data_IF_182839289129
#
_entry.id   IF_182839289129
#
_cell.length_a   1.000
_cell.length_b   1.000
_cell.length_c   1.000
_cell.angle_alpha   90.00
_cell.angle_beta   90.00
_cell.angle_gamma   90.00
#
_symmetry.space_group_name_H-M   'P 1'
#
loop_
_entity.id
_entity.type
_entity.pdbx_description
1 polymer ?
#
# COMPACT_ATOMS: atom_id res chain seq x y z
N UNK A 1 -20.06 -6.29 13.93
CA UNK A 1 -21.33 -6.45 14.98
C UNK A 1 -20.61 -7.30 16.27
N UNK A 2 -21.41 -6.96 17.30
CA UNK A 2 -21.15 -8.23 18.43
C UNK A 2 -22.53 -8.33 18.64
N UNK A 3 -22.92 -9.81 18.99
CA UNK A 3 -24.29 -10.48 19.11
C UNK A 3 -24.26 -11.79 19.60
N UNK A 4 -25.60 -11.93 20.33
CA UNK A 4 -25.90 -13.67 21.11
C UNK A 4 -27.04 -13.88 20.97
N UNK A 5 -27.87 -13.06 20.35
CA UNK A 5 -29.24 -13.72 20.49
C UNK A 5 -29.37 -14.34 19.15
N UNK A 6 -30.84 -15.01 18.87
CA UNK A 6 -31.09 -15.46 17.25
C UNK A 6 -31.85 -14.37 16.70
N UNK A 7 -32.09 -13.31 17.46
CA UNK A 7 -32.93 -11.80 16.69
C UNK A 7 -31.55 -11.00 16.36
N UNK A 8 -30.09 -11.27 16.67
CA UNK A 8 -29.08 -10.44 16.48
C UNK A 8 -28.54 -11.47 15.02
N UNK A 9 -28.64 -12.76 14.77
CA UNK A 9 -28.35 -13.29 13.36
C UNK A 9 -28.74 -12.55 12.43
N UNK A 10 -29.63 -11.73 11.50
CA UNK A 10 -29.69 -11.35 10.47
C UNK A 10 -28.68 -9.97 10.23
N UNK A 11 -28.29 -9.19 11.43
CA UNK A 11 -27.67 -8.24 11.82
C UNK A 11 -25.88 -8.61 11.67
N UNK A 12 -25.76 -10.31 12.38
CA UNK A 12 -24.73 -10.41 12.49
C UNK A 12 -24.15 -10.62 10.69
N UNK A 13 -24.68 -11.00 10.13
CA UNK A 13 -25.04 -11.87 8.55
C UNK A 13 -24.74 -10.49 7.79
N UNK A 14 -25.14 -9.22 8.00
CA UNK A 14 -25.11 -8.13 7.34
C UNK A 14 -23.91 -7.28 7.62
N UNK A 15 -22.95 -7.74 8.71
CA UNK A 15 -22.20 -6.91 9.13
C UNK A 15 -20.70 -7.11 8.24
N UNK A 16 -19.91 -6.53 8.24
CA UNK A 16 -18.88 -6.71 7.46
C UNK A 16 -17.92 -7.85 8.28
N UNK A 17 -18.08 -7.93 9.52
CA UNK A 17 -17.61 -8.57 10.57
C UNK A 17 -18.67 -9.00 11.64
N UNK A 18 -19.51 -10.51 11.76
CA UNK A 18 -19.75 -10.83 12.38
C UNK A 18 -19.06 -11.25 14.17
N UNK A 19 -19.42 -10.74 15.14
CA UNK A 19 -18.70 -11.81 16.22
C UNK A 19 -20.05 -11.72 17.33
N UNK A 20 -19.74 -13.35 17.52
CA UNK A 20 -20.74 -13.93 18.60
C UNK A 20 -19.72 -14.17 20.05
N UNK A 21 -20.65 -13.88 20.69
CA UNK A 21 -19.96 -13.79 22.31
C UNK A 21 -19.96 -15.57 22.56
N UNK A 22 -19.27 -15.91 23.77
CA UNK A 22 -18.97 -17.41 24.04
C UNK A 22 -20.04 -17.62 24.57
N UNK A 23 -21.10 -17.16 24.86
CA UNK A 23 -22.32 -17.60 25.46
C UNK A 23 -23.34 -17.44 24.64
N UNK A 24 -23.17 -17.24 23.27
CA UNK A 24 -24.39 -17.32 22.30
C UNK A 24 -25.02 -18.32 21.64
N UNK A 25 -26.24 -18.13 21.54
CA UNK A 25 -27.02 -19.15 21.30
C UNK A 25 -26.49 -19.54 19.71
N UNK A 26 -26.92 -21.31 19.56
CA UNK A 26 -26.39 -21.73 18.14
C UNK A 26 -26.57 -21.19 16.80
N UNK A 27 -27.62 -20.14 16.80
CA UNK A 27 -28.28 -19.40 15.49
C UNK A 27 -27.62 -18.48 15.37
N UNK A 28 -26.83 -17.61 16.26
CA UNK A 28 -25.82 -16.52 16.45
C UNK A 28 -24.35 -17.06 16.21
N UNK A 29 -23.90 -17.87 16.67
CA UNK A 29 -22.53 -18.79 16.28
C UNK A 29 -22.95 -19.14 14.87
N UNK A 30 -23.47 -19.54 14.21
CA UNK A 30 -23.49 -19.80 12.85
C UNK A 30 -24.08 -18.99 11.98
N UNK A 31 -24.66 -17.75 12.37
CA UNK A 31 -24.46 -16.26 11.75
C UNK A 31 -23.03 -15.82 11.65
N UNK A 32 -22.07 -15.55 12.73
CA UNK A 32 -21.28 -15.16 13.01
C UNK A 32 -19.84 -15.25 12.20
N UNK A 33 -19.17 -14.47 11.65
CA UNK A 33 -17.66 -14.81 11.29
C UNK A 33 -16.46 -15.25 12.13
N UNK A 34 -16.88 -14.76 13.47
CA UNK A 34 -15.80 -15.21 14.44
C UNK A 34 -16.68 -15.49 15.71
N UNK A 35 -16.35 -16.71 16.48
CA UNK A 35 -17.05 -16.98 17.69
C UNK A 35 -15.39 -17.15 18.46
N UNK A 36 -16.15 -16.47 19.54
CA UNK A 36 -15.20 -15.77 20.81
C UNK A 36 -15.41 -17.05 21.88
N UNK A 37 -14.25 -17.84 21.85
CA UNK A 37 -14.34 -19.13 22.88
C UNK A 37 -14.48 -18.56 24.37
N UNK A 38 -13.93 -16.73 24.77
CA UNK A 38 -14.17 -16.59 26.02
C UNK A 38 -14.77 -15.48 26.01
N UNK A 39 -15.17 -14.90 27.16
CA UNK A 39 -16.20 -13.63 27.45
C UNK A 39 -15.01 -12.62 27.38
N UNK A 40 -15.76 -11.44 27.06
CA UNK A 40 -14.52 -10.23 27.20
C UNK A 40 -14.37 -9.70 26.28
N UNK A 41 -14.69 -8.15 27.02
CA UNK A 41 -13.89 -7.04 25.03
C UNK A 41 -12.30 -7.09 24.83
N UNK A 42 -11.71 -7.50 25.99
CA UNK A 42 -10.50 -7.71 26.33
C UNK A 42 -9.77 -8.52 24.44
N UNK A 43 -11.12 -9.54 24.58
CA UNK A 43 -10.36 -10.62 23.60
C UNK A 43 -10.60 -10.42 21.93
N UNK A 44 -11.14 -9.53 22.05
CA UNK A 44 -11.76 -9.01 20.71
C UNK A 44 -10.72 -8.19 20.44
N UNK A 45 -9.97 -7.07 21.32
CA UNK A 45 -9.00 -6.22 21.44
C UNK A 45 -7.78 -6.87 21.15
N UNK A 46 -7.39 -8.43 21.55
CA UNK A 46 -6.94 -9.37 21.30
C UNK A 46 -6.43 -9.42 19.53
N UNK A 47 -7.61 -10.33 19.50
CA UNK A 47 -7.79 -10.60 18.29
C UNK A 47 -7.76 -9.60 16.95
N UNK A 48 -8.32 -8.34 17.23
CA UNK A 48 -7.72 -7.37 15.89
C UNK A 48 -6.75 -6.53 16.19
N UNK A 49 -5.77 -6.65 17.41
CA UNK A 49 -4.32 -6.39 17.49
C UNK A 49 -3.34 -7.76 16.24
N UNK A 50 -3.92 -9.00 16.79
CA UNK A 50 -3.13 -9.90 16.00
C UNK A 50 -3.57 -9.89 14.60
N UNK A 51 -4.91 -9.97 14.61
CA UNK A 51 -5.18 -9.64 13.00
C UNK A 51 -5.27 -8.36 12.18
N UNK A 52 -4.34 -7.11 12.68
CA UNK A 52 -3.23 -6.13 12.43
C UNK A 52 -1.93 -7.16 12.17
N UNK A 53 -1.33 -7.84 12.55
CA UNK A 53 0.23 -7.88 12.86
C UNK A 53 0.05 -9.33 11.80
N UNK A 54 -1.16 -10.29 11.61
CA UNK A 54 -1.30 -11.06 10.19
C UNK A 54 -1.53 -10.62 9.12
N UNK A 55 -2.64 -9.48 9.02
CA UNK A 55 -2.36 -8.37 7.91
C UNK A 55 -1.43 -8.11 7.66
N UNK A 56 -0.52 -6.96 8.98
CA UNK A 56 0.77 -6.70 8.24
C UNK A 56 1.93 -7.39 7.70
N UNK A 57 1.71 -8.71 8.26
CA UNK A 57 3.13 -10.26 7.38
C UNK A 57 1.91 -10.41 5.68
N UNK A 58 0.97 -10.83 5.74
CA UNK A 58 -0.06 -10.86 4.56
C UNK A 58 0.06 -9.84 3.42
N UNK A 59 -0.17 -8.98 4.40
CA UNK A 59 0.14 -7.63 3.70
C UNK A 59 1.54 -6.56 3.78
N UNK A 60 2.95 -7.59 3.95
CA UNK A 60 3.86 -6.89 3.46
C UNK A 60 3.47 -6.13 1.94
N UNK A 61 3.05 -5.02 2.51
CA UNK A 61 2.73 -4.36 1.08
C UNK A 61 3.87 -4.65 -0.31
N UNK A 62 4.92 -4.38 0.33
CA UNK A 62 6.78 -5.63 0.12
C UNK A 62 6.51 -6.64 -0.81
N UNK A 63 5.73 -7.55 -0.21
CA UNK A 63 5.78 -8.97 -1.12
C UNK A 63 4.79 -8.70 -2.34
N UNK A 64 3.94 -8.13 -2.64
CA UNK A 64 3.07 -8.06 -3.99
C UNK A 64 4.01 -6.86 -4.77
N UNK A 65 4.62 -5.62 -3.70
CA UNK A 65 5.32 -4.81 -4.74
C UNK A 65 6.62 -6.03 -5.35
N UNK A 66 7.44 -6.96 -4.38
CA UNK A 66 8.19 -7.81 -4.60
C UNK A 66 7.71 -8.52 -6.60
N UNK A 67 6.59 -9.25 -6.22
CA UNK A 67 5.83 -9.99 -6.92
C UNK A 67 5.54 -8.99 -8.27
N UNK A 68 4.98 -7.99 -8.22
CA UNK A 68 4.85 -7.16 -9.67
C UNK A 68 6.11 -6.54 -9.99
N UNK A 69 7.30 -6.25 -9.36
CA UNK A 69 8.64 -5.90 -9.52
C UNK A 69 9.30 -6.80 -10.34
N UNK A 70 9.03 -7.99 -9.84
CA UNK A 70 10.62 -9.31 -10.45
C UNK A 70 9.43 -10.05 -11.67
N UNK A 71 7.56 -9.71 -12.03
CA UNK A 71 7.27 -10.52 -13.19
C UNK A 71 7.65 -9.09 -14.23
N UNK A 72 7.49 -7.78 -13.60
CA UNK A 72 7.69 -6.70 -14.32
C UNK A 72 8.89 -6.81 -15.22
N UNK A 73 10.38 -7.35 -13.99
CA UNK A 73 11.58 -7.66 -14.52
C UNK A 73 11.92 -8.61 -15.43
N UNK A 74 11.51 -9.88 -15.25
CA UNK A 74 12.03 -11.22 -15.88
C UNK A 74 11.31 -10.70 -17.18
N UNK A 75 9.67 -10.32 -16.99
CA UNK A 75 8.78 -10.16 -18.06
C UNK A 75 9.58 -9.06 -19.13
N UNK A 76 9.64 -8.06 -18.68
CA UNK A 76 10.11 -6.94 -19.63
C UNK A 76 12.03 -7.02 -20.06
N UNK A 77 12.59 -7.87 -19.17
CA UNK A 77 14.29 -7.71 -19.20
C UNK A 77 14.29 -8.99 -20.55
N UNK A 78 13.71 -9.55 -20.58
CA UNK A 78 13.53 -10.87 -21.70
C UNK A 78 13.28 -10.46 -22.98
N UNK A 79 11.85 -9.59 -22.67
CA UNK A 79 11.40 -9.34 -24.09
C UNK A 79 12.05 -8.28 -25.08
N UNK A 80 12.86 -7.82 -23.77
CA UNK A 80 14.04 -6.61 -24.37
C UNK A 80 14.76 -6.84 -24.86
N UNK A 81 15.82 -8.02 -24.31
CA UNK A 81 16.72 -8.90 -24.79
C UNK A 81 16.56 -9.80 -26.17
N UNK A 82 15.23 -10.08 -26.16
CA UNK A 82 14.63 -10.98 -28.14
C UNK A 82 14.77 -9.71 -28.09
N UNK A 83 13.91 -8.98 -28.41
CA UNK A 83 13.75 -7.58 -29.45
C UNK A 83 14.72 -7.10 -29.74
N UNK A 84 16.08 -6.91 -29.39
CA UNK A 84 16.94 -6.01 -29.69
C UNK A 84 18.22 -6.99 -30.20
N UNK A 85 18.40 -7.74 -29.46
CA UNK A 85 19.60 -8.71 -29.68
C UNK A 85 18.94 -10.37 -30.01
N UNK A 86 17.97 -10.26 -30.44
CA UNK A 86 17.37 -11.83 -30.82
C UNK A 86 17.82 -12.87 -29.74
N UNK A 87 18.03 -12.38 -28.34
CA UNK A 87 18.73 -13.54 -27.59
C UNK A 87 17.10 -14.25 -26.95
N UNK A 88 17.05 -15.80 -27.58
CA UNK A 88 16.37 -16.79 -26.49
C UNK A 88 16.58 -17.30 -25.06
N UNK A 89 16.96 -16.86 -24.39
CA UNK A 89 16.77 -17.31 -23.04
C UNK A 89 15.96 -18.34 -22.86
N UNK A 90 16.78 -19.74 -22.03
CA UNK A 90 16.18 -21.04 -22.16
C UNK A 90 15.18 -20.96 -21.15
N UNK A 91 13.73 -21.21 -21.18
CA UNK A 91 12.58 -20.90 -20.34
C UNK A 91 13.39 -22.16 -19.12
N UNK A 92 13.78 -23.00 -19.40
CA UNK A 92 13.98 -23.86 -17.84
C UNK A 92 14.52 -23.15 -16.89
N UNK A 93 15.44 -22.37 -17.12
CA UNK A 93 16.58 -21.18 -16.50
C UNK A 93 15.48 -20.24 -15.94
N UNK A 94 14.90 -19.71 -16.65
CA UNK A 94 13.81 -18.65 -16.28
C UNK A 94 12.69 -19.80 -14.82
N UNK A 95 12.44 -21.01 -15.00
CA UNK A 95 11.54 -21.64 -13.90
C UNK A 95 12.54 -21.75 -12.72
N UNK A 96 13.92 -21.99 -12.96
CA UNK A 96 14.90 -22.52 -11.82
C UNK A 96 14.98 -21.07 -11.14
N UNK A 97 14.72 -19.59 -12.02
CA UNK A 97 14.38 -18.45 -10.97
C UNK A 97 13.84 -18.29 -10.02
N UNK A 98 12.11 -18.85 -11.21
CA UNK A 98 10.90 -18.82 -9.92
C UNK A 98 10.84 -19.52 -8.81
N UNK A 99 11.33 -20.70 -9.14
CA UNK A 99 11.18 -21.91 -7.84
C UNK A 99 12.43 -21.54 -6.81
N UNK A 100 13.80 -21.12 -7.07
CA UNK A 100 14.62 -20.49 -5.97
C UNK A 100 13.96 -19.43 -5.31
N UNK A 101 13.54 -18.03 -6.31
CA UNK A 101 12.85 -17.14 -5.43
C UNK A 101 11.47 -17.16 -4.66
N UNK A 102 10.52 -17.97 -5.11
CA UNK A 102 9.47 -18.64 -4.39
C UNK A 102 9.64 -19.11 -3.60
N UNK A 103 10.84 -20.00 -2.83
CA UNK A 103 11.14 -20.43 -1.90
C UNK A 103 11.59 -19.58 -0.77
N UNK A 104 12.53 -18.51 -0.98
CA UNK A 104 12.76 -17.40 -0.29
C UNK A 104 10.88 -16.45 -0.12
N UNK A 105 10.27 -16.48 -1.07
CA UNK A 105 9.02 -15.80 -0.29
C UNK A 105 8.36 -16.67 0.40
N UNK A 106 8.29 -18.18 0.64
CA UNK A 106 7.08 -18.65 1.56
C UNK A 106 8.05 -18.52 2.82
N UNK A 107 9.21 -18.12 2.87
CA UNK A 107 9.89 -18.39 4.46
C UNK A 107 9.88 -16.96 4.90
N UNK A 108 9.51 -15.72 4.28
CA UNK A 108 9.29 -14.42 4.21
C UNK A 108 8.21 -14.53 4.74
N UNK A 109 7.45 -14.72 4.33
CA UNK A 109 6.03 -14.54 4.61
C UNK A 109 5.45 -15.33 6.46
N UNK A 110 6.15 -16.38 6.27
CA UNK A 110 5.96 -17.32 7.00
C UNK A 110 6.08 -16.50 8.49
N UNK A 111 7.78 -16.66 8.61
CA UNK A 111 8.17 -16.28 9.86
C UNK A 111 8.63 -14.54 10.14
N UNK A 112 8.46 -13.57 9.24
CA UNK A 112 8.96 -12.46 9.02
C UNK A 112 8.36 -11.88 10.36
N UNK A 113 8.83 -10.72 11.61
CA UNK A 113 8.66 -10.18 12.63
C UNK A 113 7.85 -8.99 11.91
N UNK A 114 6.78 -8.44 11.84
CA UNK A 114 6.35 -7.13 11.80
C UNK A 114 5.72 -6.73 12.66
N UNK A 115 6.00 -5.38 12.87
CA UNK A 115 5.39 -4.59 13.77
C UNK A 115 3.69 -4.12 13.35
N UNK A 116 2.69 -4.77 13.88
CA UNK A 116 1.10 -4.18 13.86
C UNK A 116 1.24 -2.10 13.34
N UNK A 117 0.55 -2.23 12.85
CA UNK A 117 0.04 -0.70 12.41
C UNK A 117 -1.14 -0.31 13.43
N UNK A 118 -0.95 0.93 13.90
CA UNK A 118 -1.70 1.54 15.09
C UNK A 118 -2.97 1.76 14.40
N UNK A 119 -3.12 2.11 12.94
CA UNK A 119 -4.07 2.58 12.70
C UNK A 119 -4.83 1.36 11.12
N UNK A 120 -6.23 1.17 10.61
CA UNK A 120 -6.72 0.68 10.38
C UNK A 120 -6.47 0.85 8.94
N UNK A 121 -5.71 0.44 7.70
CA UNK A 121 -4.53 -0.26 6.92
C UNK A 121 -5.78 -0.45 5.88
N UNK A 122 -6.03 0.35 4.70
CA UNK A 122 -6.44 0.12 3.51
C UNK A 122 -5.81 -0.35 2.50
N UNK A 123 -6.20 -1.40 1.64
CA UNK A 123 -5.08 -1.94 0.24
C UNK A 123 -5.52 -0.35 -0.65
N UNK A 124 -3.65 0.59 -0.92
CA UNK A 124 -3.69 0.75 -2.30
C UNK A 124 -2.85 0.36 -3.68
N UNK A 125 -4.25 -0.20 -3.84
CA UNK A 125 -3.53 -1.19 -5.25
C UNK A 125 -2.30 -0.60 -6.36
N UNK A 126 -2.96 0.61 -6.49
CA UNK A 126 -2.26 1.77 -7.26
C UNK A 126 -0.86 2.37 -7.25
N UNK A 127 -0.37 2.60 -5.70
CA UNK A 127 0.94 2.07 -5.22
C UNK A 127 1.59 1.43 -5.01
N UNK A 128 1.11 0.02 -4.36
CA UNK A 128 1.53 -1.31 -5.35
C UNK A 128 2.21 -1.41 -6.08
N UNK A 129 1.49 -1.01 -7.38
CA UNK A 129 1.81 -1.38 -8.94
C UNK A 129 2.63 -0.09 -9.68
N UNK A 130 2.44 1.29 -8.96
CA UNK A 130 3.41 2.09 -9.57
C UNK A 130 5.44 1.60 -8.80
N UNK A 131 5.02 1.49 -7.74
CA UNK A 131 5.94 1.17 -6.76
C UNK A 131 7.00 -0.14 -7.44
N UNK A 132 6.09 -1.05 -7.74
CA UNK A 132 6.43 -2.83 -8.35
C UNK A 132 6.97 -2.43 -9.46
N UNK A 133 6.23 -1.50 -10.36
CA UNK A 133 6.54 -1.27 -11.58
C UNK A 133 7.85 -0.46 -12.15
N UNK A 134 8.35 0.98 -11.19
CA UNK A 134 9.29 1.50 -11.47
C UNK A 134 10.62 0.91 -11.09
N UNK A 135 10.69 -0.47 -9.80
CA UNK A 135 11.36 -1.03 -8.90
C UNK A 135 11.69 -1.71 -10.03
N UNK A 136 10.62 -3.20 -10.94
CA UNK A 136 10.62 -3.93 -11.68
C UNK A 136 11.82 -3.56 -12.86
N UNK A 137 11.09 -2.08 -13.48
CA UNK A 137 11.49 -1.34 -14.45
C UNK A 137 13.18 -1.20 -14.42
N UNK A 138 13.29 -0.33 -13.41
CA UNK A 138 14.94 -0.76 -12.58
C UNK A 138 16.10 -1.95 -13.03
N UNK A 139 15.26 -3.20 -12.60
CA UNK A 139 15.66 -4.34 -12.63
C UNK A 139 15.99 -4.83 -13.82
N UNK A 140 15.21 -4.56 -14.69
CA UNK A 140 15.19 -4.58 -16.17
C UNK A 140 16.21 -3.96 -16.73
N UNK A 141 16.75 -2.57 -16.69
CA UNK A 141 17.11 -1.77 -17.34
C UNK A 141 18.79 -2.34 -17.03
N UNK A 142 18.69 -2.62 -15.53
CA UNK A 142 20.17 -3.14 -15.10
C UNK A 142 20.34 -4.33 -15.56
N UNK A 143 19.76 -5.82 -15.87
CA UNK A 143 19.93 -6.49 -17.23
C UNK A 143 20.42 -6.22 -18.53
N UNK A 144 19.48 -5.43 -18.84
CA UNK A 144 20.00 -5.23 -20.15
C UNK A 144 21.03 -4.08 -20.60
N UNK A 145 21.68 -3.60 -19.77
CA UNK A 145 23.22 -2.60 -19.62
C UNK A 145 24.14 -3.76 -18.88
N UNK A 146 23.91 -4.82 -18.79
CA UNK A 146 24.54 -6.32 -17.88
C UNK A 146 25.02 -7.13 -19.22
N UNK A 147 23.85 -7.51 -20.53
CA UNK A 147 24.05 -7.96 -21.03
C UNK A 147 24.86 -7.01 -22.56
N UNK A 148 24.18 -5.78 -22.62
CA UNK A 148 24.60 -4.49 -23.64
C UNK A 148 26.28 -4.50 -22.83
N UNK A 149 26.60 -4.70 -21.97
CA UNK A 149 28.10 -4.71 -21.59
C UNK A 149 28.99 -5.78 -21.98
N UNK A 150 28.04 -6.63 -21.81
CA UNK A 150 28.99 -8.34 -21.94
C UNK A 150 28.89 -8.75 -23.25
N UNK A 151 28.11 -8.34 -23.97
CA UNK A 151 27.87 -8.71 -25.30
C UNK A 151 28.70 -7.64 -26.28
N UNK A 152 28.05 -6.74 -26.31
CA UNK A 152 29.01 -5.51 -27.39
C UNK A 152 30.41 -4.89 -26.97
N UNK A 153 30.98 -5.06 -25.57
CA UNK A 153 31.69 -4.37 -25.01
C UNK A 153 33.02 -4.99 -24.55
N UNK A 154 34.44 -4.54 -24.67
CA UNK A 154 35.29 -5.94 -24.19
C UNK A 154 35.41 -5.44 -22.29
N UNK A 155 34.91 -4.46 -21.65
CA UNK A 155 34.84 -3.73 -20.63
C UNK A 155 34.71 -4.93 -19.34
N UNK A 156 34.45 -5.54 -19.26
CA UNK A 156 34.68 -7.12 -18.09
C UNK A 156 36.06 -8.06 -18.42
N UNK A 157 36.67 -8.06 -20.09
CA UNK A 157 38.25 -8.72 -20.14
C UNK A 157 38.82 -7.37 -19.90
N UNK A 158 38.92 -6.04 -20.26
CA UNK A 158 40.02 -5.30 -19.84
C UNK A 158 40.17 -4.60 -18.72
N UNK A 159 39.18 -5.14 -17.72
CA UNK A 159 38.96 -4.54 -16.24
C UNK A 159 39.44 -5.39 -15.02
N UNK A 160 39.23 -6.49 -15.28
CA UNK A 160 39.36 -7.62 -14.67
C UNK A 160 39.94 -8.73 -15.00
N UNK A 161 40.48 -9.24 -16.25
CA UNK A 161 41.42 -9.50 -17.18
C UNK A 161 40.92 -11.25 -16.67
N UNK A 162 39.95 -11.27 -17.43
CA UNK A 162 38.89 -12.60 -17.25
C UNK A 162 38.69 -12.95 -19.20
N UNK A 163 38.36 -14.18 -19.57
CA UNK A 163 37.73 -14.43 -20.92
C UNK A 163 36.75 -13.70 -21.75
N UNK A 164 36.70 -13.01 -22.19
CA UNK A 164 35.96 -12.47 -23.57
C UNK A 164 34.35 -13.21 -23.87
N UNK A 165 33.41 -12.85 -23.54
CA UNK A 165 32.15 -13.54 -23.94
C UNK A 165 31.62 -12.84 -25.35
N UNK A 166 32.74 -12.16 -26.24
CA UNK A 166 32.42 -11.54 -27.44
C UNK A 166 32.07 -11.97 -28.50
N UNK A 167 31.20 -11.65 -29.82
CA UNK A 167 30.69 -11.95 -30.51
C UNK A 167 31.12 -12.92 -31.58
N UNK A 168 32.41 -13.61 -31.85
CA UNK A 168 33.05 -14.11 -32.13
C UNK A 168 33.27 -15.47 -32.23
N UNK A 169 33.02 -16.15 -31.43
CA UNK A 169 32.86 -17.35 -30.47
C UNK A 169 31.29 -18.35 -30.48
N UNK A 170 30.95 -19.48 -31.41
CA UNK A 170 29.69 -20.27 -31.04
C UNK A 170 29.58 -20.14 -29.11
N UNK A 171 30.30 -20.58 -29.13
CA UNK A 171 29.80 -21.15 -27.35
C UNK A 171 29.98 -19.85 -26.62
N UNK A 172 29.70 -18.94 -26.72
CA UNK A 172 29.60 -17.80 -26.00
C UNK A 172 28.54 -17.11 -25.72
N UNK A 173 27.36 -18.33 -26.61
CA UNK A 173 26.18 -17.51 -25.92
C UNK A 173 25.11 -18.26 -24.92
N UNK A 174 26.19 -19.61 -25.00
CA UNK A 174 25.54 -20.85 -23.46
C UNK A 174 26.15 -20.06 -22.50
N UNK A 175 27.52 -19.49 -22.09
CA UNK A 175 28.15 -18.67 -21.18
C UNK A 175 27.71 -17.37 -21.04
N UNK A 176 27.01 -16.12 -21.96
CA UNK A 176 26.46 -15.28 -21.48
C UNK A 176 24.64 -15.92 -20.57
N UNK A 177 24.13 -16.85 -21.64
CA UNK A 177 22.83 -17.43 -20.56
C UNK A 177 23.29 -17.14 -19.27
N UNK A 178 24.15 -18.17 -18.76
CA UNK A 178 24.68 -18.70 -17.27
C UNK A 178 24.95 -17.46 -17.23
N UNK A 179 25.68 -16.38 -17.54
CA UNK A 179 25.71 -14.89 -16.97
C UNK A 179 24.69 -14.44 -16.21
N UNK A 180 24.22 -14.41 -17.41
CA UNK A 180 22.74 -13.71 -16.86
C UNK A 180 21.37 -14.14 -16.26
N UNK A 181 21.36 -15.84 -16.05
CA UNK A 181 20.54 -16.26 -15.25
C UNK A 181 21.02 -16.16 -13.48
N UNK A 182 22.79 -15.76 -13.37
CA UNK A 182 23.44 -15.62 -12.19
C UNK A 182 23.01 -14.11 -11.74
N UNK A 183 23.05 -13.01 -12.30
CA UNK A 183 22.96 -11.70 -12.59
C UNK A 183 21.49 -11.67 -12.37
N UNK A 184 20.50 -12.34 -13.04
CA UNK A 184 18.89 -12.06 -12.48
C UNK A 184 18.62 -12.97 -11.25
N UNK A 185 18.90 -14.32 -10.85
CA UNK A 185 19.07 -15.03 -9.76
C UNK A 185 19.38 -13.99 -8.36
N UNK A 186 20.16 -13.50 -8.72
CA UNK A 186 21.10 -13.19 -7.49
C UNK A 186 20.24 -11.40 -7.14
N UNK A 187 19.95 -10.89 -7.92
CA UNK A 187 19.68 -9.13 -8.11
C UNK A 187 18.04 -9.29 -7.53
N UNK A 188 17.36 -10.45 -8.31
CA UNK A 188 15.89 -10.81 -7.40
C UNK A 188 16.25 -11.17 -6.16
N UNK A 189 16.79 -11.86 -5.96
CA UNK A 189 16.59 -12.24 -4.34
C UNK A 189 17.17 -11.34 -3.59
N UNK A 190 17.92 -10.42 -3.46
CA UNK A 190 18.64 -9.13 -3.16
C UNK A 190 17.33 -8.38 -3.17
N UNK A 191 16.64 -8.18 -4.24
CA UNK A 191 15.60 -6.77 -3.64
C UNK A 191 14.15 -7.33 -3.24
N UNK A 192 14.00 -8.71 -2.50
CA UNK A 192 13.44 -9.04 -1.36
C UNK A 192 13.23 -8.38 -0.63
N UNK A 193 14.60 -8.10 0.00
CA UNK A 193 15.30 -7.37 1.23
C UNK A 193 14.94 -6.01 0.85
N UNK A 194 15.18 -5.55 -0.30
CA UNK A 194 14.96 -3.94 -0.22
C UNK A 194 13.42 -3.54 0.15
N UNK A 195 12.66 -4.37 -0.34
CA UNK A 195 11.34 -4.33 -0.39
C UNK A 195 10.48 -4.19 0.69
N UNK A 196 11.40 -5.78 1.99
CA UNK A 196 10.93 -5.83 3.16
C UNK A 196 11.23 -4.89 3.86
N UNK A 197 12.32 -4.14 4.11
CA UNK A 197 12.70 -3.06 4.47
C UNK A 197 12.02 -2.02 4.23
N UNK A 198 11.14 -1.61 5.66
CA UNK A 198 10.49 0.02 5.75
C UNK A 198 11.65 1.31 5.60
N UNK A 199 12.67 0.67 6.37
CA UNK A 199 13.81 1.81 6.50
C UNK A 199 14.50 1.03 4.91
N UNK A 200 15.94 1.86 5.37
CA UNK A 200 17.08 1.18 4.72
C UNK A 200 17.27 -0.32 5.17
N UNK A 201 17.74 -0.74 4.10
CA UNK A 201 17.75 -2.20 3.96
C UNK A 201 18.55 -2.63 4.77
N UNK A 202 19.45 -1.96 4.68
CA UNK A 202 21.20 -2.31 5.76
C UNK A 202 21.12 -2.35 7.24
N UNK A 203 19.43 -1.49 7.58
CA UNK A 203 19.60 -1.17 9.24
C UNK A 203 18.19 -1.96 9.75
N UNK A 204 17.51 -2.92 8.49
CA UNK A 204 16.62 -3.52 9.27
C UNK A 204 17.14 -5.23 8.97
N UNK A 205 17.74 -5.50 10.00
CA UNK A 205 18.39 -7.13 10.13
C UNK A 205 17.38 -8.05 10.08
N UNK A 206 18.04 -9.01 8.70
CA UNK A 206 16.46 -9.87 8.54
C UNK A 206 16.72 -11.10 9.64
N UNK A 207 15.45 -11.76 9.55
CA UNK A 207 15.07 -13.01 10.76
C UNK A 207 16.62 -14.13 9.79
N UNK A 208 17.24 -14.41 11.24
CA UNK A 208 18.01 -16.13 10.74
C UNK A 208 17.76 -16.59 9.56
N UNK A 209 16.57 -17.48 9.70
CA UNK A 209 16.12 -17.49 8.38
C UNK A 209 15.71 -17.70 7.65
N UNK A 210 15.85 -16.15 7.18
CA UNK A 210 15.54 -15.57 5.87
C UNK A 210 17.21 -14.97 5.01
N UNK A 211 17.82 -14.78 6.24
CA UNK A 211 19.82 -14.84 5.94
C UNK A 211 19.61 -16.16 5.26
N UNK A 212 20.12 -17.46 6.02
CA UNK A 212 20.02 -18.33 5.61
C UNK A 212 19.68 -19.33 4.49
N UNK A 213 18.14 -19.12 3.98
CA UNK A 213 17.83 -19.53 2.75
C UNK A 213 18.17 -18.45 1.49
N UNK A 214 18.27 -17.34 1.65
CA UNK A 214 19.01 -16.59 0.82
C UNK A 214 20.69 -16.77 0.10
N UNK A 215 21.00 -16.94 1.86
CA UNK A 215 22.63 -18.06 1.58
C UNK A 215 22.79 -19.30 0.72
N UNK A 216 21.84 -20.44 1.12
CA UNK A 216 21.42 -21.30 0.48
C UNK A 216 20.98 -21.12 -1.09
N UNK A 217 20.20 -20.24 -1.67
CA UNK A 217 19.50 -20.06 -2.51
C UNK A 217 20.34 -19.36 -3.80
N UNK A 218 21.35 -18.66 -3.15
CA UNK A 218 22.38 -18.01 -3.47
C UNK A 218 23.39 -18.73 -3.62
N UNK A 219 23.94 -19.54 -3.01
CA UNK A 219 25.17 -20.45 -3.44
C UNK A 219 24.75 -21.73 -4.25
N UNK A 220 23.42 -22.12 -4.13
CA UNK A 220 23.22 -22.85 -5.72
C UNK A 220 22.93 -22.48 -6.76
N UNK A 221 22.43 -21.16 -6.65
CA UNK A 221 22.42 -20.29 -8.34
C UNK A 221 23.94 -19.99 -8.70
N UNK A 222 24.82 -20.02 -7.79
CA UNK A 222 26.31 -20.10 -8.36
C UNK A 222 26.48 -21.03 -8.44
N UNK A 223 26.55 -22.26 -8.12
CA UNK A 223 27.17 -23.52 -8.17
C UNK A 223 26.43 -23.66 -9.70
N UNK A 224 25.30 -23.68 -10.08
CA UNK A 224 24.56 -23.92 -10.83
C UNK A 224 25.55 -22.74 -12.56
N UNK A 225 25.82 -21.65 -12.34
CA UNK A 225 25.65 -21.01 -13.14
C UNK A 225 27.68 -21.42 -13.46
N UNK A 226 28.53 -21.63 -12.13
CA UNK A 226 29.48 -21.78 -12.50
C UNK A 226 29.90 -23.49 -13.11
N UNK A 227 29.07 -24.25 -12.85
CA UNK A 227 29.68 -26.04 -13.17
C UNK A 227 28.63 -26.31 -14.14
N UNK A 228 27.03 -25.94 -14.55
CA UNK A 228 26.23 -26.54 -15.06
C UNK A 228 26.68 -26.66 -16.42
N UNK A 229 26.75 -28.00 -17.28
CA UNK A 229 26.73 -27.95 -18.54
C UNK A 229 25.85 -29.04 -19.08
N UNK A 230 24.68 -28.26 -18.94
CA UNK A 230 23.34 -28.86 -19.57
C UNK A 230 22.98 -28.51 -21.15
N UNK A 231 22.81 -29.81 -21.66
CA UNK A 231 22.92 -29.92 -23.53
C UNK A 231 21.13 -29.74 -23.40
N UNK A 232 20.57 -29.80 -22.78
CA UNK A 232 19.24 -29.68 -22.30
C UNK A 232 18.28 -28.24 -22.40
N UNK A 233 19.45 -27.84 -21.65
CA UNK A 233 19.54 -26.10 -21.01
C UNK A 233 19.95 -25.07 -21.76
N UNK A 234 20.99 -25.22 -22.89
CA UNK A 234 21.61 -24.82 -23.52
C UNK A 234 22.24 -23.94 -22.66
N UNK A 235 23.23 -24.52 -21.43
CA UNK A 235 23.87 -23.68 -20.76
C UNK A 235 25.88 -24.21 -20.31
N UNK A 236 26.01 -23.32 -20.39
CA UNK A 236 27.51 -23.49 -20.47
C UNK A 236 28.07 -22.93 -18.89
N UNK A 237 29.16 -23.71 -18.30
CA UNK A 237 30.06 -23.25 -16.86
C UNK A 237 30.95 -21.97 -16.75
N UNK A 238 30.22 -20.61 -16.45
CA UNK A 238 30.81 -19.71 -16.57
C UNK A 238 32.44 -19.14 -15.88
N UNK A 239 32.53 -20.58 -15.38
CA UNK A 239 34.02 -20.36 -14.32
C UNK A 239 33.46 -19.26 -12.86
N UNK A 240 34.24 -19.18 -11.68
CA UNK A 240 34.60 -19.03 -10.93
C UNK A 240 34.66 -17.28 -11.11
N UNK A 241 35.87 -16.74 -11.72
CA UNK A 241 35.77 -15.36 -12.03
C UNK A 241 35.10 -13.82 -12.42
N UNK A 242 33.96 -15.18 -13.51
CA UNK A 242 32.77 -14.38 -13.98
C UNK A 242 31.80 -13.90 -13.05
N UNK A 243 31.30 -14.83 -11.81
CA UNK A 243 30.66 -14.63 -10.85
C UNK A 243 31.08 -14.17 -9.74
N UNK A 244 32.18 -13.79 -9.80
CA UNK A 244 32.60 -12.96 -8.66
C UNK A 244 32.57 -11.39 -9.54
N UNK A 245 32.58 -11.15 -10.74
CA UNK A 245 32.19 -10.02 -11.29
C UNK A 245 30.90 -9.79 -11.45
N UNK A 246 30.22 -10.93 -11.28
CA UNK A 246 28.45 -10.69 -11.88
C UNK A 246 28.10 -10.44 -10.37
N UNK A 247 28.42 -10.79 -8.98
CA UNK A 247 28.59 -10.16 -7.63
C UNK A 247 28.61 -8.92 -7.41
N UNK A 248 30.10 -8.41 -7.54
CA UNK A 248 30.22 -7.32 -7.79
C UNK A 248 29.39 -6.23 -8.44
N UNK A 249 28.94 -6.53 -9.46
CA UNK A 249 28.13 -5.81 -10.15
C UNK A 249 27.02 -6.12 -9.66
N UNK A 250 25.84 -6.73 -8.76
CA UNK A 250 24.96 -6.75 -8.52
C UNK A 250 24.73 -6.04 -7.00
N UNK A 251 25.94 -6.21 -6.24
CA UNK A 251 26.18 -5.51 -5.01
C UNK A 251 26.11 -3.55 -5.36
N UNK A 252 26.71 -3.38 -6.24
CA UNK A 252 27.13 -2.11 -6.94
C UNK A 252 25.78 -1.47 -7.49
N UNK A 253 25.01 -2.16 -8.21
CA UNK A 253 23.33 -1.53 -8.31
C UNK A 253 22.49 -2.26 -7.83
N UNK A 254 22.65 -2.94 -6.43
CA UNK A 254 22.14 -2.94 -5.45
C UNK A 254 21.19 -1.47 -4.27
N UNK A 255 22.52 -1.09 -4.09
CA UNK A 255 22.60 0.53 -3.28
C UNK A 255 21.45 1.36 -3.91
N UNK A 256 21.64 1.81 -5.20
CA UNK A 256 20.50 2.91 -5.70
C UNK A 256 19.07 2.28 -5.59
N UNK A 257 19.04 1.07 -5.16
CA UNK A 257 17.36 0.33 -5.07
C UNK A 257 16.50 1.10 -4.02
N UNK A 258 17.21 0.98 -3.06
CA UNK A 258 17.00 1.48 -1.45
C UNK A 258 16.80 3.21 -1.69
N UNK A 259 17.57 3.93 -2.67
CA UNK A 259 17.38 5.64 -3.08
C UNK A 259 15.77 5.54 -3.74
N UNK A 260 15.47 4.63 -4.69
CA UNK A 260 14.65 4.65 -5.66
C UNK A 260 13.54 4.56 -4.62
N UNK A 261 13.61 3.67 -3.93
CA UNK A 261 11.89 3.38 -2.99
C UNK A 261 11.85 3.95 -2.08
N UNK A 262 12.55 5.03 -1.72
CA UNK A 262 12.44 6.07 -0.42
C UNK A 262 12.01 7.35 -1.72
N UNK A 263 12.30 7.36 -2.92
CA UNK A 263 12.00 8.62 -3.37
C UNK A 263 10.50 8.22 -4.43
N UNK A 264 10.44 7.29 -4.61
CA UNK A 264 8.62 6.74 -5.32
C UNK A 264 7.98 7.07 -3.66
N UNK A 265 8.10 6.47 -2.60
CA UNK A 265 7.67 6.52 -1.44
C UNK A 265 7.21 8.14 -1.18
N UNK A 266 8.22 9.21 -0.96
CA UNK A 266 8.37 10.62 -0.61
C UNK A 266 7.48 11.01 -2.06
N UNK A 267 7.56 10.97 -3.11
CA UNK A 267 6.72 11.40 -4.75
C UNK A 267 4.98 10.74 -4.07
N UNK A 268 5.06 9.95 -3.63
CA UNK A 268 3.47 9.08 -3.79
C UNK A 268 2.84 9.54 -2.36
N UNK A 269 3.58 10.17 -1.33
CA UNK A 269 2.94 10.49 -0.21
C UNK A 269 2.17 11.86 -0.39
N UNK A 270 1.04 11.73 -0.33
CA UNK A 270 0.39 12.85 -1.05
C UNK A 270 0.98 14.16 -0.34
N UNK A 271 1.50 14.63 0.26
CA UNK A 271 2.08 15.88 0.97
C UNK A 271 3.11 16.74 0.02
N UNK A 272 3.95 15.20 -1.10
CA UNK A 272 4.43 16.06 -2.56
C UNK A 272 3.72 17.02 -3.37
N UNK A 273 2.71 15.94 -3.58
CA UNK A 273 1.74 16.34 -4.84
C UNK A 273 0.81 17.77 -3.98
N UNK A 274 0.41 18.00 -3.00
CA UNK A 274 0.04 18.98 -2.22
C UNK A 274 1.55 20.02 -2.39
N UNK A 275 2.35 19.96 -1.68
CA UNK A 275 3.18 20.80 -1.75
C UNK A 275 3.79 21.25 -2.96
N UNK A 276 3.56 20.44 -4.40
CA UNK A 276 3.91 20.69 -5.49
C UNK A 276 2.77 21.87 -5.94
N UNK A 277 1.78 21.38 -5.77
CA UNK A 277 0.67 22.49 -6.23
C UNK A 277 0.08 23.34 -5.40
N UNK A 278 0.57 23.11 -4.09
CA UNK A 278 0.41 24.87 -3.31
C UNK A 278 1.38 25.55 -3.63
N UNK A 279 2.84 25.16 -3.95
CA UNK A 279 3.83 26.04 -3.79
C UNK A 279 3.90 26.08 -5.44
N UNK A 280 2.74 26.75 -6.10
CA UNK A 280 2.67 27.87 -6.96
C UNK A 280 2.45 29.60 -6.16
N UNK A 281 3.19 29.27 -4.93
CA UNK A 281 3.33 30.58 -3.84
C UNK A 281 4.15 30.39 -3.18
N UNK A 282 5.53 29.89 -3.80
CA UNK A 282 6.89 29.75 -2.72
C UNK A 282 7.71 30.48 -2.52
N UNK A 283 7.31 31.61 -2.36
CA UNK A 283 8.21 33.14 -2.30
C UNK A 283 7.48 34.05 -0.93
N UNK A 284 7.35 33.47 0.02
CA UNK A 284 7.07 33.91 1.73
C UNK A 284 7.67 33.81 2.38
N UNK A 285 9.05 34.08 2.60
CA UNK A 285 9.57 34.24 3.96
C UNK A 285 8.75 34.48 4.92
N UNK A 286 7.84 33.14 5.46
CA UNK A 286 7.36 33.09 6.97
C UNK A 286 8.31 31.90 7.73
N UNK A 287 8.65 32.86 8.92
CA UNK A 287 10.14 31.87 9.64
C UNK A 287 9.60 31.08 10.98
N UNK A 288 8.48 31.06 10.98
CA UNK A 288 7.29 29.95 11.75
C UNK A 288 6.17 29.43 11.67
N UNK A 289 6.24 28.58 10.98
CA UNK A 289 4.44 27.82 10.49
C UNK A 289 4.16 27.04 11.52
N UNK A 290 2.57 27.55 12.19
CA UNK A 290 1.58 27.18 12.88
C UNK A 290 2.48 27.76 14.47
N UNK A 291 2.81 28.51 14.26
CA UNK A 291 2.73 29.24 15.70
C UNK A 291 1.49 30.33 15.83
N UNK A 292 1.11 30.92 14.74
CA UNK A 292 -0.30 31.82 14.74
C UNK A 292 -1.40 31.55 14.94
N UNK A 293 -1.12 30.09 14.15
CA UNK A 293 -2.52 29.18 14.58
C UNK A 293 -2.66 28.79 15.64
N UNK A 294 -1.71 28.48 16.49
CA UNK A 294 -1.82 27.55 17.70
C UNK A 294 -2.41 28.64 18.50
N UNK A 295 -1.95 29.79 18.56
CA UNK A 295 -2.40 30.86 19.51
C UNK A 295 -3.86 31.48 19.26
N UNK A 296 -4.44 31.44 18.02
CA UNK A 296 -5.57 31.86 17.55
C UNK A 296 -6.27 30.57 18.19
N UNK A 297 -5.70 29.14 17.77
CA UNK A 297 -6.83 28.24 18.77
C UNK A 297 -6.76 28.02 20.16
N UNK A 298 -6.23 28.91 20.34
CA UNK A 298 -6.07 28.96 22.00
C UNK A 298 -6.80 29.54 22.42
N UNK A 299 -6.94 31.05 21.93
CA UNK A 299 -7.45 32.16 22.07
C UNK A 299 -9.20 31.74 21.83
N UNK A 300 -9.21 30.76 21.03
CA UNK A 300 -10.82 30.60 20.48
C UNK A 300 -10.93 29.31 21.62
N UNK A 301 -10.44 28.12 22.51
CA UNK A 301 -10.82 27.72 23.36
C UNK A 301 -11.24 28.58 24.34
N UNK A 302 -10.09 29.61 25.09
CA UNK A 302 -10.61 30.30 26.06
C UNK A 302 -11.91 31.00 25.80
N UNK A 303 -12.29 31.64 24.66
CA UNK A 303 -13.32 32.46 24.62
C UNK A 303 -14.76 31.45 24.63
N UNK A 304 -14.53 30.47 24.16
CA UNK A 304 -16.11 28.67 24.31
C UNK A 304 -15.80 29.05 25.61
N UNK A 305 -15.13 29.07 26.61
CA UNK A 305 -15.24 28.67 27.89
C UNK A 305 -16.09 29.93 28.93
N UNK A 306 -16.18 30.99 28.44
CA UNK A 306 -16.75 31.99 28.94
C UNK A 306 -17.77 32.48 28.20
N UNK A 307 -18.11 31.17 27.31
CA UNK A 307 -20.05 31.51 26.86
C UNK A 307 -20.02 32.32 25.47
N UNK A 308 -18.76 33.04 25.04
CA UNK A 308 -18.97 33.60 23.82
C UNK A 308 -18.68 32.73 22.74
N UNK A 309 -19.92 33.17 21.51
CA UNK A 309 -19.05 32.43 20.37
C UNK A 309 -18.75 32.74 19.66
N UNK A 310 -17.65 32.13 18.82
CA UNK A 310 -16.71 32.20 18.28
C UNK A 310 -17.39 33.17 17.15
N UNK A 311 -16.40 34.39 16.66
CA UNK A 311 -16.70 35.38 15.68
C UNK A 311 -16.51 34.68 14.17
N UNK A 312 -18.06 34.24 13.60
CA UNK A 312 -18.01 33.58 12.05
C UNK A 312 -17.10 33.94 11.15
N UNK A 313 -16.03 33.43 11.09
CA UNK A 313 -14.93 33.77 9.83
C UNK A 313 -15.28 34.02 8.56
N UNK A 314 -16.54 33.46 8.31
CA UNK A 314 -17.38 33.63 6.92
C UNK A 314 -17.48 34.75 6.32
N UNK A 315 -17.25 35.87 6.69
CA UNK A 315 -17.48 37.42 5.88
C UNK A 315 -16.29 37.77 4.54
N UNK A 316 -15.71 36.85 4.43
CA UNK A 316 -15.00 36.84 3.06
C UNK A 316 -14.80 35.32 2.10
N UNK A 317 -16.01 34.82 2.51
CA UNK A 317 -16.36 34.04 1.04
C UNK A 317 -17.76 34.00 0.50
N UNK A 318 -18.08 35.85 0.37
CA UNK A 318 -19.19 35.90 -0.48
C UNK A 318 -19.55 35.54 -1.91
N UNK A 319 -18.44 34.88 -2.61
CA UNK A 319 -18.91 34.73 -4.11
C UNK A 319 -19.49 33.22 -4.33
N UNK A 320 -19.55 32.91 -3.82
CA UNK A 320 -20.35 31.72 -4.11
C UNK A 320 -21.54 30.78 -2.97
N UNK A 321 -22.12 31.79 -2.37
CA UNK A 321 -23.41 31.64 -1.49
C UNK A 321 -24.50 32.00 -1.52
N UNK A 322 -24.74 32.97 -2.76
CA UNK A 322 -25.92 33.64 -3.19
C UNK A 322 -26.84 32.99 -3.53
N UNK A 323 -26.72 31.61 -4.09
CA UNK A 323 -28.05 30.73 -4.76
C UNK A 323 -28.27 29.73 -2.92
N UNK A 324 -27.54 29.79 -2.49
CA UNK A 324 -27.95 28.56 -1.06
C UNK A 324 -28.78 29.54 -0.28
N UNK A 325 -28.50 30.52 0.27
CA UNK A 325 -28.83 31.39 0.75
C UNK A 325 -30.27 32.11 0.32
N UNK A 326 -30.45 32.08 -1.41
CA UNK A 326 -31.81 32.01 -2.12
C UNK A 326 -32.47 31.17 -2.39
N UNK A 327 -32.14 30.07 -2.53
CA UNK A 327 -33.02 28.68 -1.63
C UNK A 327 -33.45 28.32 -0.91
N UNK A 328 -32.50 28.83 0.38
CA UNK A 328 -33.20 28.59 1.86
C UNK A 328 -33.94 29.59 1.95
N UNK A 329 -34.20 30.66 1.53
CA UNK A 329 -34.74 31.77 1.65
C UNK A 329 -36.22 31.34 1.03
N UNK A 330 -36.37 30.79 -0.16
CA UNK A 330 -37.26 30.21 -0.97
C UNK A 330 -38.29 29.23 -0.08
N UNK A 331 -37.38 27.91 0.14
CA UNK A 331 -37.92 26.99 0.85
C UNK A 331 -38.64 27.34 2.08
N UNK A 332 -38.22 28.53 3.11
CA UNK A 332 -38.04 29.17 4.29
C UNK A 332 -39.91 29.72 3.99
N UNK A 333 -40.31 30.65 2.51
CA UNK A 333 -41.10 31.34 2.30
C UNK A 333 -42.24 30.36 1.89
N UNK A 334 -41.61 29.51 1.01
CA UNK A 334 -42.83 28.33 0.79
C UNK A 334 -43.78 27.37 2.10
N UNK A 335 -42.73 26.89 3.35
CA UNK A 335 -43.05 26.48 4.35
C UNK A 335 -43.95 27.47 5.25
N UNK A 336 -43.83 29.09 5.07
CA UNK A 336 -44.44 29.76 5.71
C UNK A 336 -45.77 30.11 5.14
N UNK A 337 -45.77 29.88 3.73
CA UNK A 337 -47.27 29.80 3.09
C UNK A 337 -47.97 28.57 3.04
N UNK A 338 -47.51 27.12 3.58
CA UNK A 338 -48.07 25.89 3.92
C UNK A 338 -48.46 26.22 5.31
N UNK A 339 -48.49 26.65 5.70
CA UNK A 339 -48.63 26.67 7.29
C UNK A 339 -49.25 27.96 7.69
N UNK A 340 -49.94 29.02 6.86
CA UNK A 340 -50.48 29.71 6.89
C UNK A 340 -51.83 29.55 6.02
N UNK A 341 -51.42 28.82 4.99
CA UNK A 341 -52.95 27.81 4.06
C UNK A 341 -53.19 27.09 5.10
N UNK A 342 -52.67 26.09 5.86
CA UNK A 342 -53.29 25.24 7.33
C UNK A 342 -53.87 25.90 8.12
N UNK A 343 -53.64 26.84 8.46
CA UNK A 343 -54.33 28.16 9.75
C UNK A 343 -55.59 28.28 8.88
N UNK A 344 -55.48 28.83 7.66
CA UNK A 344 -57.09 29.25 6.85
C UNK A 344 -57.88 28.52 6.64
N UNK A 345 -57.44 26.87 6.07
CA UNK A 345 -58.49 26.42 5.78
C UNK A 345 -59.04 25.00 6.17
N UNK A 346 -58.17 24.54 7.24
CA UNK A 346 -58.29 23.58 8.05
C UNK A 346 -58.84 24.04 10.21
N UNK A 347 -59.89 23.21 9.89
CA UNK A 347 -60.47 23.72 11.49
C UNK A 347 -59.32 23.28 12.36
N UNK A 348 -58.78 22.71 12.58
CA UNK A 348 -57.27 21.98 13.47
C UNK A 348 -56.55 23.14 13.43
N UNK A 349 -56.02 23.82 12.25
CA UNK A 349 -55.36 25.12 12.21
C UNK A 349 -55.75 26.22 12.77
N UNK A 350 -56.97 26.57 12.80
CA UNK A 350 -58.27 27.46 13.14
C UNK A 350 -58.03 27.69 14.75
N UNK A 351 -58.33 26.72 15.15
CA UNK A 351 -58.55 26.42 16.63
C UNK A 351 -56.67 26.54 16.96
N UNK A 352 -55.38 26.15 16.70
CA UNK A 352 -54.33 26.42 17.30
C UNK A 352 -54.07 27.94 17.08
N UNK A 353 -54.50 28.20 15.80
CA UNK A 353 -53.90 30.02 15.76
C UNK A 353 -54.94 30.54 17.53
N UNK A 354 -55.92 30.24 16.90
CA UNK A 354 -56.48 30.77 18.40
C UNK A 354 -56.48 30.88 19.87
N UNK A 355 -56.21 29.64 19.46
CA UNK A 355 -55.79 29.60 21.36
C UNK A 355 -54.01 29.82 21.39
N UNK A 356 -53.24 30.06 19.85
CA UNK A 356 -51.58 30.89 20.16
C UNK A 356 -52.01 32.24 20.86
N UNK A 357 -53.46 32.80 20.00
CA UNK A 357 -53.38 34.52 20.15
C UNK A 357 -54.09 34.70 21.48
N UNK A 358 -54.56 33.31 22.08
CA UNK A 358 -54.76 33.70 23.60
C UNK A 358 -53.54 33.68 24.92
N UNK A 359 -52.63 33.05 24.38
CA UNK A 359 -51.24 33.15 25.17
C UNK A 359 -51.30 31.78 26.10
N UNK A 360 -52.15 30.67 25.24
CA UNK A 360 -52.70 29.32 26.01
C UNK A 360 -51.27 28.10 25.38
N UNK A 361 -50.79 27.66 26.41
CA UNK A 361 -49.94 26.93 26.09
C UNK A 361 -50.46 25.54 25.09
N UNK A 362 -49.46 24.82 24.00
CA UNK A 362 -50.78 23.96 23.32
C UNK A 362 -49.86 22.23 23.64
N UNK A 363 -49.13 22.44 24.07
CA UNK A 363 -48.11 21.35 24.27
C UNK A 363 -48.84 20.20 25.17
N UNK A 364 -50.04 20.29 25.87
CA UNK A 364 -51.05 19.32 26.32
C UNK A 364 -51.52 18.55 25.64
N UNK A 365 -52.17 19.35 24.22
CA UNK A 365 -53.07 18.81 23.11
C UNK A 365 -52.51 17.64 22.43
N UNK A 366 -51.21 17.74 21.91
CA UNK A 366 -50.52 16.66 21.09
C UNK A 366 -50.88 15.16 22.08
N UNK A 367 -50.69 14.94 22.92
CA UNK A 367 -50.59 13.86 23.77
C UNK A 367 -51.57 12.87 23.43
N UNK A 368 -52.99 13.73 23.34
CA UNK A 368 -54.51 13.03 23.41
C UNK A 368 -54.98 11.66 22.44
N UNK A 369 -54.53 12.21 21.28
CA UNK A 369 -54.74 11.56 19.83
C UNK A 369 -53.86 11.29 19.37
N UNK A 370 -53.36 9.74 19.53
CA UNK A 370 -52.90 8.71 18.80
C UNK A 370 -53.26 7.54 19.11
N UNK A 371 -54.68 7.62 17.73
CA UNK A 371 -55.01 6.14 17.65
C UNK A 371 -54.72 5.74 16.55
#
# INVERSE_FOLDING_TARGET
MIGNGVNDAPALKKADIGIAVADATDAARSAADIVLTEPGLNVIITAVLNSRAIFQRMRNYTVRIYAVSITIHIGFAFRLLALIWQFNFPPFMVLIIAILNDGAIIITISKDRVRPSPHPERWNLTEIFVTGSILGGYLAMMTVIFFWTAYRTDFFPRTFGISSLNKKDVDDWRKLASAVYLQVSSISQAHLFVTRARSWSYVECPVLFLALAFFVAQLTATLIAVYATWSFATIEGIGWGWAGVIWLYNIIFYIPLDFIKFFIRYVLSRNFWDLVFEQRIAFTTKRDFGKEERECLWAQAQRTLHGLHPRDSNMFSVRSSYGELSRMAEEARRRAEIARLRELHTLKGHVESLIRLKGLDIDPIQQSYSV
#
